data_IF_100027596942
#
_entry.id   IF_100027596942
#
_cell.length_a   1.000
_cell.length_b   1.000
_cell.length_c   1.000
_cell.angle_alpha   90.00
_cell.angle_beta   90.00
_cell.angle_gamma   90.00
#
_symmetry.space_group_name_H-M   'P 1'
#
loop_
_entity.id
_entity.type
_entity.pdbx_description
1 polymer ?
#
# COMPACT_ATOMS: atom_id res chain seq x y z
N UNK A 1 41.13 39.58 2.31
CA UNK A 1 41.02 38.45 2.41
C UNK A 1 40.12 37.90 3.54
N UNK A 2 39.42 38.75 4.69
CA UNK A 2 38.75 38.58 5.43
C UNK A 2 37.13 38.19 5.52
N UNK A 3 36.44 38.82 4.39
CA UNK A 3 35.08 39.00 4.10
C UNK A 3 34.59 37.98 3.28
N UNK A 4 35.06 37.19 2.64
CA UNK A 4 35.01 36.05 1.67
C UNK A 4 34.77 35.13 2.63
N UNK A 5 35.00 34.62 3.71
CA UNK A 5 35.26 33.41 4.45
C UNK A 5 33.39 33.44 5.19
N UNK A 6 33.28 34.73 5.78
CA UNK A 6 31.96 34.93 6.57
C UNK A 6 31.09 33.94 5.49
N UNK A 7 30.44 34.72 4.48
CA UNK A 7 29.43 34.58 3.41
C UNK A 7 29.52 32.68 3.37
N UNK A 8 30.62 31.82 3.03
CA UNK A 8 30.51 30.46 3.22
C UNK A 8 30.39 30.02 4.29
N UNK A 9 30.41 30.44 5.14
CA UNK A 9 30.14 29.98 6.82
C UNK A 9 28.34 29.96 6.72
N UNK A 10 27.58 31.23 6.53
CA UNK A 10 26.76 31.09 6.80
C UNK A 10 25.90 30.68 5.62
N UNK A 11 25.95 30.24 4.15
CA UNK A 11 25.59 29.38 3.33
C UNK A 11 25.67 27.99 3.52
N UNK A 12 26.67 27.29 4.62
CA UNK A 12 27.03 25.94 5.40
C UNK A 12 25.46 25.40 6.47
N UNK A 13 25.13 26.41 6.90
CA UNK A 13 24.43 26.45 7.83
C UNK A 13 22.83 26.54 7.69
N UNK A 14 22.29 26.60 6.29
CA UNK A 14 21.03 25.98 5.79
C UNK A 14 20.68 25.33 5.85
N UNK A 15 21.32 23.69 5.61
CA UNK A 15 21.04 22.22 5.05
C UNK A 15 21.10 21.28 5.92
N UNK A 16 20.94 21.88 7.37
CA UNK A 16 21.19 20.70 8.35
C UNK A 16 19.07 21.26 9.26
N UNK A 17 18.20 21.19 8.86
CA UNK A 17 16.80 20.81 9.22
C UNK A 17 15.89 20.37 8.22
N UNK A 18 16.08 19.20 7.87
CA UNK A 18 14.88 18.52 7.20
C UNK A 18 15.63 17.33 8.66
N UNK A 19 14.83 17.32 9.46
CA UNK A 19 14.20 16.85 10.61
C UNK A 19 13.23 15.87 9.58
N UNK A 20 13.79 14.68 9.34
CA UNK A 20 13.16 13.57 8.98
C UNK A 20 11.98 13.01 9.37
N UNK A 21 10.92 13.57 9.88
CA UNK A 21 9.98 13.36 10.86
C UNK A 21 9.40 12.04 9.97
N UNK A 22 9.66 10.89 10.50
CA UNK A 22 9.33 9.69 9.83
C UNK A 22 8.26 9.69 9.54
N UNK A 23 8.12 9.60 8.22
CA UNK A 23 6.94 9.40 7.23
C UNK A 23 6.95 8.10 7.46
N UNK A 24 5.62 7.31 7.87
CA UNK A 24 5.29 6.95 7.90
C UNK A 24 4.45 5.82 6.29
N UNK A 25 5.64 5.28 6.07
CA UNK A 25 5.72 4.68 4.65
C UNK A 25 4.69 3.78 4.43
N UNK A 26 4.05 3.32 4.76
CA UNK A 26 2.49 2.60 5.22
C UNK A 26 1.71 3.20 4.58
N UNK A 27 1.04 3.11 3.22
CA UNK A 27 -0.36 3.30 2.78
C UNK A 27 -1.46 2.72 3.20
N UNK A 28 -2.52 3.48 3.27
CA UNK A 28 -3.71 2.84 3.88
C UNK A 28 -4.84 2.57 2.65
N UNK A 29 -6.07 1.76 2.84
CA UNK A 29 -6.89 1.78 2.04
C UNK A 29 -8.09 2.37 2.66
N UNK A 30 -8.45 3.32 2.52
CA UNK A 30 -9.63 4.03 2.58
C UNK A 30 -11.37 4.08 1.72
N UNK A 31 -11.50 2.87 2.83
CA UNK A 31 -12.83 2.08 1.79
C UNK A 31 -13.65 2.81 2.34
N UNK A 32 -15.20 2.96 1.68
CA UNK A 32 -16.40 3.53 2.38
C UNK A 32 -18.17 2.89 1.53
N UNK A 33 -17.67 1.67 1.58
CA UNK A 33 -18.78 0.91 1.80
C UNK A 33 -18.96 0.73 3.33
N UNK A 34 -19.56 1.62 4.25
CA UNK A 34 -20.60 1.85 4.99
C UNK A 34 -21.63 3.30 5.40
N UNK A 35 -22.71 2.97 5.93
CA UNK A 35 -23.73 4.12 6.29
C UNK A 35 -23.53 5.08 7.36
N UNK A 36 -22.49 4.40 8.02
CA UNK A 36 -21.91 5.24 9.89
C UNK A 36 -20.15 6.23 9.46
N UNK A 37 -19.99 6.01 8.49
CA UNK A 37 -18.42 6.46 8.44
C UNK A 37 -18.30 8.00 8.58
N UNK A 38 -16.96 8.26 8.98
CA UNK A 38 -16.88 9.78 9.10
C UNK A 38 -17.02 10.44 7.65
N UNK A 39 -17.02 12.06 7.56
CA UNK A 39 -16.69 12.62 6.90
C UNK A 39 -15.39 12.83 6.73
N UNK A 40 -14.93 13.15 5.24
CA UNK A 40 -13.48 12.96 4.60
C UNK A 40 -12.77 13.70 5.29
N UNK A 41 -12.96 15.38 6.25
CA UNK A 41 -12.07 15.64 6.73
C UNK A 41 -11.59 15.39 8.04
N UNK A 42 -12.55 14.36 8.51
CA UNK A 42 -12.45 13.40 10.24
C UNK A 42 -11.18 12.75 9.34
N UNK A 43 -11.52 12.00 8.29
CA UNK A 43 -10.09 11.09 8.17
C UNK A 43 -8.79 11.79 7.72
N UNK A 44 -8.96 12.66 7.08
CA UNK A 44 -7.63 13.33 7.34
C UNK A 44 -6.78 13.95 8.69
N UNK A 45 -7.81 14.21 10.07
CA UNK A 45 -7.14 14.13 11.06
C UNK A 45 -6.67 13.18 11.90
N UNK A 46 -7.60 11.97 11.38
CA UNK A 46 -7.30 10.62 11.44
C UNK A 46 -5.89 10.03 10.84
N UNK A 47 -5.65 10.33 9.65
CA UNK A 47 -4.12 9.78 8.97
C UNK A 47 -2.94 10.98 9.48
N UNK A 48 -3.16 12.31 10.02
CA UNK A 48 -2.57 13.25 10.33
C UNK A 48 -1.89 12.47 11.92
N UNK A 49 -2.94 11.80 12.34
CA UNK A 49 -2.54 11.68 13.85
C UNK A 49 -1.95 9.86 13.44
N UNK A 50 -2.04 9.44 12.61
CA UNK A 50 -1.05 7.94 12.46
C UNK A 50 -0.04 8.56 11.70
N UNK A 51 0.53 9.59 11.51
CA UNK A 51 1.46 10.10 10.30
C UNK A 51 1.57 9.91 8.81
N UNK A 52 0.14 9.24 8.21
CA UNK A 52 0.11 8.03 7.21
C UNK A 52 -0.21 9.64 6.48
N UNK A 53 0.62 9.00 5.12
CA UNK A 53 0.88 10.41 4.04
C UNK A 53 0.19 9.47 2.74
N UNK A 54 -0.16 8.36 2.97
CA UNK A 54 -0.85 7.96 1.30
C UNK A 54 -2.02 6.79 1.68
N UNK A 55 -2.69 7.35 0.89
CA UNK A 55 -4.19 6.53 0.80
C UNK A 55 -4.68 5.91 -0.80
N UNK A 56 -5.32 5.08 -0.37
CA UNK A 56 -6.19 4.30 -1.55
C UNK A 56 -7.63 4.71 -1.44
N UNK A 57 -8.35 4.95 -2.39
CA UNK A 57 -9.62 5.16 -2.53
C UNK A 57 -10.71 4.37 -4.11
N UNK A 58 -11.59 4.02 -3.58
CA UNK A 58 -12.01 2.38 -4.71
C UNK A 58 -12.48 3.14 -6.04
N UNK A 59 -13.12 4.74 -5.64
CA UNK A 59 -13.91 5.50 -6.77
C UNK A 59 -12.62 6.95 -6.84
N UNK A 60 -13.94 7.80 -7.50
CA UNK A 60 -13.19 9.23 -7.53
C UNK A 60 -14.31 10.38 -6.97
N UNK A 61 -14.29 9.63 -5.49
CA UNK A 61 -15.43 10.62 -4.60
C UNK A 61 -15.08 12.00 -4.80
N UNK A 62 -15.87 12.66 -5.32
CA UNK A 62 -15.81 14.74 -5.25
C UNK A 62 -15.07 14.81 -3.87
N UNK A 63 -16.19 14.33 -2.85
CA UNK A 63 -16.42 14.72 -1.55
C UNK A 63 -14.50 14.43 -1.15
N UNK A 64 -14.49 13.50 -1.08
CA UNK A 64 -12.84 12.60 -0.64
C UNK A 64 -11.76 13.69 -1.28
N UNK A 65 -11.47 14.04 -2.60
CA UNK A 65 -10.99 14.30 -3.44
C UNK A 65 -10.66 15.90 -2.97
N UNK A 66 -11.97 16.62 -2.88
CA UNK A 66 -12.32 18.22 -2.11
C UNK A 66 -11.38 18.55 -0.83
N UNK A 67 -11.93 17.37 -0.34
CA UNK A 67 -11.74 17.91 1.50
C UNK A 67 -9.98 17.50 1.51
N UNK A 68 -8.92 16.20 0.60
CA UNK A 68 -8.14 16.23 0.49
C UNK A 68 -6.89 16.95 0.04
N UNK A 69 -7.76 18.20 -0.33
CA UNK A 69 -7.15 19.48 -1.43
C UNK A 69 -5.70 19.82 -0.36
N UNK A 70 -4.27 20.14 -0.65
CA UNK A 70 -3.36 20.55 -0.04
C UNK A 70 -3.50 19.82 1.58
N UNK A 71 -3.43 18.94 1.55
CA UNK A 71 -3.66 17.66 2.61
C UNK A 71 -2.16 17.47 2.81
N UNK A 72 -1.31 17.15 1.52
CA UNK A 72 -0.24 16.41 1.50
C UNK A 72 0.10 15.11 1.38
N UNK A 73 -1.45 14.24 1.55
CA UNK A 73 -1.60 13.05 1.34
C UNK A 73 -1.71 12.60 0.08
N UNK A 74 -0.90 11.52 -0.33
CA UNK A 74 -0.96 10.99 -1.85
C UNK A 74 -1.96 9.90 -1.96
N UNK A 75 -2.93 10.02 -3.00
CA UNK A 75 -3.66 9.32 -3.18
C UNK A 75 -3.75 8.64 -4.56
N UNK A 76 -3.68 7.52 -4.27
CA UNK A 76 -4.29 6.46 -5.48
C UNK A 76 -6.11 6.60 -5.65
N UNK A 77 -6.85 6.40 -6.28
CA UNK A 77 -7.86 6.57 -7.47
C UNK A 77 -8.23 5.49 -8.37
N UNK A 78 -9.26 4.92 -7.95
CA UNK A 78 -9.99 3.81 -8.63
C UNK A 78 -10.84 4.06 -9.65
N UNK A 79 -10.51 3.24 -11.03
CA UNK A 79 -11.71 3.07 -11.99
C UNK A 79 -12.32 2.13 -11.72
N UNK A 80 -14.15 1.89 -11.29
CA UNK A 80 -14.68 0.82 -11.06
C UNK A 80 -14.58 0.09 -12.43
N UNK A 81 -14.22 -1.58 -12.44
CA UNK A 81 -14.50 -2.45 -13.11
C UNK A 81 -16.18 -2.38 -14.50
N UNK A 82 -16.62 -1.74 -13.99
CA UNK A 82 -17.71 -1.28 -15.03
C UNK A 82 -17.60 -0.68 -15.83
N UNK A 83 -16.66 0.53 -15.70
CA UNK A 83 -16.30 1.22 -16.69
C UNK A 83 -15.54 0.84 -17.71
N UNK A 84 -14.70 -0.47 -17.50
CA UNK A 84 -13.86 -0.95 -18.36
C UNK A 84 -13.88 -0.99 -19.92
N UNK A 85 -15.09 -1.17 -20.18
CA UNK A 85 -15.48 -1.28 -21.60
C UNK A 85 -15.85 -0.08 -21.68
N UNK A 86 -16.39 1.12 -21.57
CA UNK A 86 -16.32 2.50 -21.82
C UNK A 86 -15.04 3.06 -21.88
N UNK A 87 -14.62 2.78 -20.75
CA UNK A 87 -12.72 3.37 -20.91
C UNK A 87 -12.23 2.72 -22.07
N UNK A 88 -12.30 2.04 -22.92
CA UNK A 88 -11.41 1.57 -24.45
C UNK A 88 -11.48 2.68 -25.04
N UNK A 89 -12.64 3.26 -25.37
CA UNK A 89 -12.78 4.46 -26.63
C UNK A 89 -11.47 5.73 -25.96
N UNK A 90 -10.83 6.42 -26.38
CA UNK A 90 -10.32 7.40 -25.48
C UNK A 90 -10.41 8.55 -25.82
N UNK A 91 -11.95 9.05 -26.38
CA UNK A 91 -12.74 9.67 -25.84
C UNK A 91 -13.23 10.26 -24.23
N UNK A 92 -13.71 8.78 -24.60
CA UNK A 92 -14.42 8.43 -23.15
C UNK A 92 -13.48 8.77 -21.73
N UNK A 93 -12.51 8.15 -22.13
CA UNK A 93 -11.28 7.98 -21.43
C UNK A 93 -10.40 9.53 -20.67
N UNK A 94 -10.53 10.10 -22.10
CA UNK A 94 -10.26 11.42 -22.07
C UNK A 94 -11.30 12.49 -21.24
N UNK A 95 -12.60 12.22 -21.57
CA UNK A 95 -13.65 13.20 -20.75
C UNK A 95 -13.81 12.78 -19.32
N UNK A 96 -13.48 11.59 -18.91
CA UNK A 96 -13.01 10.79 -17.62
C UNK A 96 -12.12 11.57 -17.15
N UNK A 97 -10.92 11.44 -17.37
CA UNK A 97 -9.61 12.24 -16.98
C UNK A 97 -10.13 13.96 -16.47
N UNK A 98 -10.37 14.44 -17.85
CA UNK A 98 -11.25 16.04 -17.60
C UNK A 98 -12.29 16.27 -16.69
N UNK A 99 -13.07 15.00 -15.56
CA UNK A 99 -14.02 15.15 -15.29
C UNK A 99 -13.73 14.83 -13.42
N UNK A 100 -13.15 13.41 -13.47
CA UNK A 100 -12.53 12.87 -12.56
C UNK A 100 -11.27 13.54 -11.67
N UNK A 101 -10.22 13.78 -12.24
CA UNK A 101 -8.91 14.02 -12.11
C UNK A 101 -8.35 15.51 -11.90
N UNK A 102 -8.69 15.83 -13.36
CA UNK A 102 -8.41 17.43 -13.27
C UNK A 102 -8.92 18.74 -12.58
N UNK A 103 -9.93 18.42 -12.35
CA UNK A 103 -10.58 19.34 -10.98
C UNK A 103 -9.95 19.76 -9.71
N UNK A 104 -9.04 18.61 -9.19
CA UNK A 104 -8.64 18.29 -8.07
C UNK A 104 -7.07 18.09 -7.55
N UNK A 105 -6.60 18.34 -9.18
CA UNK A 105 -5.07 18.39 -9.56
C UNK A 105 -4.43 19.53 -9.85
N UNK A 106 -3.55 19.83 -9.27
CA UNK A 106 -2.50 19.53 -8.43
C UNK A 106 -3.18 19.91 -6.80
N UNK A 107 -4.00 20.41 -6.46
CA UNK A 107 -4.64 20.53 -4.85
C UNK A 107 -4.06 19.61 -3.98
N UNK A 108 -5.20 18.50 -5.17
CA UNK A 108 -5.19 16.80 -4.36
C UNK A 108 -4.06 16.15 -5.05
N UNK A 109 -3.33 15.59 -4.11
CA UNK A 109 -1.77 14.55 -4.65
C UNK A 109 -2.48 13.54 -5.33
N UNK A 110 -3.19 13.37 -6.14
CA UNK A 110 -3.58 12.55 -6.94
C UNK A 110 -2.04 11.90 -8.00
N UNK A 111 -1.48 10.90 -7.18
CA UNK A 111 0.10 9.89 -7.85
C UNK A 111 -0.27 8.62 -8.60
N UNK A 112 -1.66 8.23 -8.60
CA UNK A 112 -1.73 6.72 -9.46
C UNK A 112 -3.30 6.69 -9.39
N UNK A 113 -3.74 6.28 -10.53
CA UNK A 113 -5.27 5.22 -11.05
C UNK A 113 -4.79 3.96 -11.28
N UNK A 114 -5.59 3.57 -10.54
CA UNK A 114 -5.70 1.86 -10.56
C UNK A 114 -7.09 1.76 -11.20
N UNK A 115 -6.82 1.45 -12.45
CA UNK A 115 -7.88 0.76 -13.13
C UNK A 115 -8.31 -0.23 -13.26
N UNK A 116 -9.61 -0.42 -12.44
CA UNK A 116 -10.27 -1.39 -12.15
C UNK A 116 -9.38 -2.04 -10.65
N UNK A 117 -10.17 -3.23 -10.28
CA UNK A 117 -9.81 -3.93 -9.47
C UNK A 117 -10.15 -5.56 -9.19
N UNK A 118 -9.14 -6.21 -8.89
CA UNK A 118 -8.93 -7.52 -9.26
C UNK A 118 -9.80 -8.33 -10.95
N UNK A 119 -9.48 -7.75 -11.26
CA UNK A 119 -10.70 -7.86 -12.72
C UNK A 119 -10.28 -9.18 -13.23
N UNK A 120 -8.82 -9.66 -13.00
CA UNK A 120 -8.34 -11.28 -13.33
C UNK A 120 -9.40 -12.00 -12.51
N UNK A 121 -10.21 -11.91 -11.97
CA UNK A 121 -10.60 -12.88 -10.36
C UNK A 121 -11.90 -12.64 -10.52
N UNK A 122 -12.78 -11.63 -10.95
CA UNK A 122 -14.18 -11.35 -11.11
C UNK A 122 -15.18 -11.77 -11.96
N UNK A 123 -16.35 -12.31 -11.30
CA UNK A 123 -17.23 -13.43 -11.99
C UNK A 123 -17.57 -13.10 -13.36
N UNK A 124 -17.58 -11.74 -13.78
CA UNK A 124 -17.37 -11.71 -15.19
C UNK A 124 -16.25 -11.43 -16.24
N UNK A 125 -15.51 -12.61 -15.92
CA UNK A 125 -14.10 -12.87 -15.82
C UNK A 125 -13.77 -12.47 -17.65
N UNK A 126 -14.52 -13.27 -18.66
CA UNK A 126 -13.83 -13.01 -19.68
C UNK A 126 -13.64 -11.24 -20.43
N UNK A 127 -15.13 -10.78 -20.23
CA UNK A 127 -15.54 -9.54 -20.61
C UNK A 127 -14.43 -8.07 -19.98
N UNK A 128 -14.17 -8.11 -18.97
CA UNK A 128 -13.13 -7.11 -18.32
C UNK A 128 -12.13 -7.42 -18.58
N UNK A 129 -11.93 -8.67 -18.41
CA UNK A 129 -9.80 -9.01 -19.22
C UNK A 129 -9.33 -8.49 -20.11
N UNK A 130 -10.56 -8.77 -21.17
CA UNK A 130 -9.99 -8.08 -22.19
C UNK A 130 -9.66 -7.00 -22.61
N UNK A 131 -10.93 -5.91 -21.84
CA UNK A 131 -11.18 -4.16 -21.42
C UNK A 131 -9.91 -3.87 -21.01
N UNK A 132 -9.52 -4.67 -19.76
CA UNK A 132 -8.53 -3.83 -18.80
C UNK A 132 -7.36 -3.08 -19.72
N UNK A 133 -6.30 -3.68 -20.56
CA UNK A 133 -5.33 -3.40 -20.97
C UNK A 133 -5.72 -2.10 -22.27
N UNK A 134 -6.54 -2.05 -22.80
CA UNK A 134 -7.04 -0.91 -23.82
C UNK A 134 -7.56 0.12 -23.17
N UNK A 135 -8.62 0.01 -21.82
CA UNK A 135 -8.94 1.34 -21.09
C UNK A 135 -7.30 1.92 -20.19
N UNK A 136 -6.62 1.50 -20.03
CA UNK A 136 -5.52 1.68 -19.11
C UNK A 136 -4.60 2.41 -20.43
N UNK A 137 -4.34 1.76 -21.55
CA UNK A 137 -3.81 2.12 -22.32
C UNK A 137 -4.37 3.71 -23.05
N UNK A 138 -6.02 4.04 -23.08
CA UNK A 138 -7.02 5.14 -22.86
C UNK A 138 -6.41 6.14 -22.24
N UNK A 139 -6.93 5.75 -20.94
CA UNK A 139 -6.58 6.43 -19.58
C UNK A 139 -4.82 7.19 -19.60
N UNK A 140 -3.51 6.50 -19.98
CA UNK A 140 -2.43 7.02 -19.90
C UNK A 140 -2.40 8.22 -21.13
N UNK A 141 -3.24 7.62 -22.17
CA UNK A 141 -3.09 8.59 -23.56
C UNK A 141 -3.50 10.02 -22.62
N UNK A 142 -5.10 9.73 -22.22
CA UNK A 142 -5.97 11.09 -21.57
C UNK A 142 -4.38 11.56 -20.47
N UNK A 143 -4.68 11.46 -20.09
CA UNK A 143 -3.08 12.00 -18.62
C UNK A 143 -2.16 12.85 -19.66
N UNK A 144 -1.58 12.10 -20.59
CA UNK A 144 -0.48 12.86 -21.62
C UNK A 144 -0.67 13.88 -22.63
N UNK A 145 -1.90 13.66 -22.82
CA UNK A 145 -2.55 15.25 -23.65
C UNK A 145 -2.98 16.02 -22.70
N UNK A 146 -3.18 15.55 -21.71
CA UNK A 146 -3.13 16.88 -20.85
C UNK A 146 -2.19 17.26 -19.82
N UNK A 147 -1.23 16.74 -20.23
CA UNK A 147 0.43 16.78 -19.40
C UNK A 147 0.20 16.66 -18.41
N UNK A 148 -0.16 15.30 -17.69
CA UNK A 148 -0.37 14.87 -16.67
C UNK A 148 0.19 13.20 -16.30
N UNK A 149 0.53 12.70 -17.69
CA UNK A 149 1.47 11.67 -17.44
C UNK A 149 3.23 11.53 -16.75
N UNK A 150 3.36 12.42 -16.29
CA UNK A 150 4.65 12.07 -15.59
C UNK A 150 4.28 12.36 -14.56
N UNK A 151 2.93 12.98 -13.48
CA UNK A 151 2.72 13.03 -12.27
C UNK A 151 2.07 11.86 -11.58
N UNK A 152 0.94 11.52 -12.45
CA UNK A 152 -0.13 10.53 -12.54
C UNK A 152 0.33 9.09 -12.93
N UNK A 153 0.75 8.07 -12.59
CA UNK A 153 0.39 6.84 -13.01
C UNK A 153 0.04 5.56 -13.15
N UNK A 154 -0.59 4.87 -13.79
CA UNK A 154 -1.58 4.12 -14.42
C UNK A 154 -1.47 2.74 -14.26
N UNK A 155 -2.01 2.28 -13.36
CA UNK A 155 -2.14 0.74 -13.07
C UNK A 155 -3.19 -0.11 -12.86
N UNK A 156 -2.88 -1.46 -12.38
CA UNK A 156 -4.43 -2.17 -11.69
C UNK A 156 -3.85 -2.82 -10.79
N UNK A 157 -4.54 -2.82 -9.92
CA UNK A 157 -4.60 -3.93 -8.32
C UNK A 157 -5.01 -5.26 -9.11
N UNK A 158 -4.12 -6.56 -8.98
CA UNK A 158 -4.31 -8.03 -9.00
C UNK A 158 -4.64 -8.85 -7.87
N UNK A 159 -5.49 -9.90 -7.80
CA UNK A 159 -5.69 -10.77 -6.42
C UNK A 159 -4.48 -11.79 -6.97
N UNK A 160 -3.99 -12.21 -5.58
CA UNK A 160 -3.30 -13.45 -5.76
C UNK A 160 -3.41 -14.49 -6.36
N UNK A 161 -4.81 -14.64 -6.57
CA UNK A 161 -5.37 -15.73 -7.47
C UNK A 161 -5.18 -15.56 -9.07
N UNK A 162 -4.23 -14.78 -9.63
CA UNK A 162 -3.63 -14.63 -10.84
C UNK A 162 -2.42 -16.05 -10.70
N UNK A 163 -1.76 -16.06 -10.08
CA UNK A 163 -0.74 -17.38 -10.17
C UNK A 163 -1.29 -18.42 -10.28
N UNK A 164 -0.60 -19.86 -10.74
CA UNK A 164 -0.78 -20.55 -10.71
C UNK A 164 0.40 -21.41 -9.59
N UNK A 165 1.29 -21.15 -9.82
CA UNK A 165 2.20 -21.74 -8.87
C UNK A 165 2.78 -20.65 -7.86
N UNK A 166 2.79 -20.78 -6.39
CA UNK A 166 3.52 -19.51 -5.61
C UNK A 166 4.24 -19.95 -4.49
N UNK A 167 4.36 -21.47 -4.43
CA UNK A 167 5.42 -22.40 -3.60
C UNK A 167 6.26 -23.28 -4.41
N UNK A 168 7.40 -23.44 -3.79
CA UNK A 168 8.04 -22.13 -3.29
C UNK A 168 7.97 -21.03 -4.17
N UNK A 169 8.42 -19.85 -3.57
CA UNK A 169 8.29 -18.34 -4.11
C UNK A 169 9.03 -18.30 -5.27
N UNK A 170 10.20 -18.77 -5.28
CA UNK A 170 11.07 -18.69 -6.97
C UNK A 170 9.91 -20.15 -8.07
N UNK A 171 9.18 -20.65 -7.55
CA UNK A 171 8.56 -21.11 -8.71
C UNK A 171 7.12 -20.40 -9.28
N UNK A 172 6.79 -18.80 -8.53
CA UNK A 172 5.84 -18.08 -9.29
C UNK A 172 6.05 -17.77 -10.86
N UNK A 173 4.71 -17.88 -11.32
CA UNK A 173 4.05 -18.04 -12.55
C UNK A 173 2.52 -17.72 -12.24
N UNK A 174 1.83 -17.40 -13.03
CA UNK A 174 0.53 -16.89 -13.78
C UNK A 174 0.21 -18.31 -14.10
N UNK A 175 -1.64 -18.06 -14.34
CA UNK A 175 -2.24 -19.28 -15.01
C UNK A 175 -1.77 -18.51 -16.59
N UNK A 176 -2.39 -19.85 -17.29
CA UNK A 176 -2.41 -19.74 -18.39
C UNK A 176 -3.17 -19.17 -18.98
N UNK A 177 -4.48 -18.89 -18.34
CA UNK A 177 -5.34 -18.57 -19.00
C UNK A 177 -5.54 -16.81 -19.03
N UNK A 178 -4.83 -16.70 -18.33
CA UNK A 178 -4.25 -14.93 -17.82
C UNK A 178 -2.72 -14.53 -17.95
N UNK A 179 -2.32 -15.30 -18.93
CA UNK A 179 -0.83 -15.43 -19.52
C UNK A 179 -0.76 -14.45 -20.52
N UNK A 180 -1.69 -13.83 -21.43
CA UNK A 180 -1.59 -13.44 -22.23
C UNK A 180 -1.52 -11.93 -22.09
N UNK A 181 -2.98 -11.95 -21.35
CA UNK A 181 -3.31 -10.28 -20.75
C UNK A 181 -2.45 -9.86 -20.20
N UNK A 182 -1.75 -10.87 -19.37
CA UNK A 182 -0.82 -10.39 -18.30
C UNK A 182 0.40 -10.19 -18.94
N UNK A 183 0.63 -10.23 -19.93
CA UNK A 183 2.12 -10.17 -20.98
C UNK A 183 1.54 -8.58 -21.14
N UNK A 184 0.69 -8.58 -21.98
CA UNK A 184 0.39 -6.77 -22.01
C UNK A 184 0.12 -5.94 -21.14
N UNK A 185 -0.15 -6.58 -20.08
CA UNK A 185 -0.11 -5.72 -18.56
C UNK A 185 1.01 -5.22 -18.31
N UNK A 186 1.96 -6.22 -18.43
CA UNK A 186 3.36 -5.87 -17.99
C UNK A 186 3.85 -4.71 -19.04
N UNK A 187 3.77 -5.35 -20.30
CA UNK A 187 4.33 -4.59 -21.79
C UNK A 187 3.84 -3.26 -21.50
N UNK A 188 3.02 -2.93 -20.96
CA UNK A 188 2.57 -1.55 -20.68
C UNK A 188 3.06 -0.82 -19.13
N UNK A 189 3.14 -1.36 -18.39
CA UNK A 189 3.28 -0.96 -16.87
C UNK A 189 4.74 -0.73 -17.27
N UNK A 190 5.75 -1.32 -17.98
CA UNK A 190 7.48 -1.23 -18.01
C UNK A 190 7.19 -0.35 -18.81
N UNK A 191 6.60 0.18 -20.18
CA UNK A 191 6.57 1.42 -20.71
C UNK A 191 6.70 2.40 -19.93
N UNK A 192 5.60 2.45 -19.65
CA UNK A 192 5.41 3.71 -18.55
C UNK A 192 5.94 3.72 -17.11
N UNK A 193 6.55 2.79 -16.96
CA UNK A 193 7.48 2.46 -16.05
C UNK A 193 6.39 2.56 -14.34
N UNK A 194 5.30 2.13 -14.50
CA UNK A 194 4.37 1.95 -13.46
C UNK A 194 4.15 0.98 -12.54
N UNK A 195 4.00 0.95 -11.44
CA UNK A 195 4.57 -0.31 -10.93
C UNK A 195 3.33 -2.01 -11.00
N UNK A 196 3.40 -2.66 -11.10
CA UNK A 196 2.49 -3.81 -10.20
C UNK A 196 1.86 -3.88 -8.79
N UNK A 197 0.90 -3.70 -9.05
CA UNK A 197 -0.07 -3.31 -7.77
C UNK A 197 -0.74 -5.36 -7.48
N UNK A 198 -0.36 -5.78 -6.06
CA UNK A 198 -0.92 -7.14 -5.91
C UNK A 198 -1.68 -7.15 -4.84
N UNK A 199 -3.15 -7.75 -4.49
CA UNK A 199 -3.80 -7.81 -3.13
C UNK A 199 -3.06 -8.75 -2.79
N UNK A 200 -2.55 -8.97 -1.44
CA UNK A 200 -1.69 -10.16 -0.99
C UNK A 200 -1.90 -10.20 0.55
N UNK A 201 -2.78 -11.50 1.00
CA UNK A 201 -3.05 -11.43 1.85
C UNK A 201 -2.66 -12.75 2.70
N UNK A 202 -1.45 -13.18 3.80
CA UNK A 202 -1.97 -14.80 4.11
C UNK A 202 -2.54 -14.69 5.40
N UNK A 203 -3.88 -14.08 5.73
CA UNK A 203 -4.67 -14.57 6.02
C UNK A 203 -5.52 -15.53 5.40
N UNK A 204 -6.31 -15.45 4.40
CA UNK A 204 -6.23 -16.27 3.33
C UNK A 204 -5.92 -17.90 3.18
N UNK A 205 -4.72 -17.81 2.65
CA UNK A 205 -3.70 -19.06 3.09
C UNK A 205 -3.59 -19.62 4.41
N UNK A 206 -4.01 -18.79 5.86
CA UNK A 206 -3.57 -19.74 6.56
C UNK A 206 -5.57 -19.62 7.11
N UNK A 207 -6.22 -19.47 6.75
CA UNK A 207 -7.56 -19.81 7.05
C UNK A 207 -8.06 -20.90 6.40
N UNK A 208 -7.62 -21.06 5.25
CA UNK A 208 -7.65 -22.52 3.87
C UNK A 208 -6.85 -23.40 4.47
N UNK A 209 -5.67 -23.34 5.54
CA UNK A 209 -4.93 -24.41 6.14
C UNK A 209 -4.09 -24.52 7.10
N UNK A 210 -5.35 -23.98 8.11
CA UNK A 210 -4.37 -23.70 9.36
C UNK A 210 -3.64 -24.66 9.87
N UNK A 211 -3.70 -26.15 9.86
CA UNK A 211 -3.35 -27.20 10.42
C UNK A 211 -1.90 -27.68 9.83
N UNK A 212 -1.48 -26.87 8.29
CA UNK A 212 -0.37 -27.18 7.83
C UNK A 212 0.36 -25.57 7.74
N UNK A 213 -0.12 -24.65 7.92
CA UNK A 213 0.78 -22.95 7.47
C UNK A 213 0.87 -22.74 9.48
N UNK A 214 2.31 -22.60 9.81
CA UNK A 214 2.51 -21.73 11.16
C UNK A 214 1.31 -20.46 11.61
N UNK A 215 0.79 -20.11 12.06
CA UNK A 215 -0.10 -18.70 12.70
C UNK A 215 1.58 -17.66 12.77
N UNK A 216 2.46 -18.04 13.47
CA UNK A 216 3.53 -16.84 13.30
C UNK A 216 4.29 -16.68 12.34
N UNK A 217 4.27 -17.82 11.59
CA UNK A 217 4.92 -17.31 9.67
C UNK A 217 4.13 -16.76 9.11
N UNK A 218 2.68 -16.29 9.24
CA UNK A 218 1.44 -15.65 8.67
C UNK A 218 1.81 -14.03 9.06
N UNK A 219 1.82 -14.20 10.30
CA UNK A 219 1.33 -12.64 11.90
C UNK A 219 2.87 -12.19 11.62
N UNK A 220 3.92 -12.55 10.90
CA UNK A 220 5.77 -11.67 10.75
C UNK A 220 5.89 -12.24 12.46
N UNK A 221 5.55 -13.05 13.46
CA UNK A 221 6.03 -13.33 14.86
C UNK A 221 7.15 -14.06 14.50
N UNK A 222 8.54 -14.36 15.26
CA UNK A 222 9.36 -15.16 15.04
C UNK A 222 9.29 -16.75 14.71
N UNK A 223 9.50 -17.20 13.74
CA UNK A 223 9.55 -18.08 13.72
C UNK A 223 10.48 -18.74 12.78
N UNK A 224 11.12 -20.55 11.96
CA UNK A 224 11.33 -20.81 11.65
C UNK A 224 11.69 -20.10 9.68
N UNK A 225 10.39 -19.80 9.74
CA UNK A 225 10.39 -19.41 8.35
C UNK A 225 10.30 -20.46 7.37
N UNK A 226 10.55 -20.15 6.09
CA UNK A 226 10.93 -21.69 4.78
C UNK A 226 12.08 -20.77 4.25
N UNK A 227 12.40 -21.78 3.82
CA UNK A 227 13.96 -21.42 2.81
C UNK A 227 13.64 -22.21 1.85
N UNK A 228 13.54 -21.17 0.18
CA UNK A 228 13.48 -21.51 -0.97
C UNK A 228 14.70 -22.56 -1.46
N UNK A 229 14.06 -23.49 -1.69
CA UNK A 229 15.23 -24.63 -2.08
C UNK A 229 15.86 -24.42 -3.48
N UNK A 230 15.78 -23.06 -4.28
CA UNK A 230 16.62 -22.87 -5.24
C UNK A 230 17.53 -21.71 -5.32
N UNK A 231 16.55 -20.67 -5.24
CA UNK A 231 17.30 -19.14 -4.84
C UNK A 231 18.23 -19.66 -3.49
N UNK A 232 17.84 -20.37 -2.44
CA UNK A 232 17.97 -20.26 -0.87
C UNK A 232 17.77 -18.74 -0.10
N UNK A 233 16.93 -18.48 -0.80
CA UNK A 233 16.28 -17.28 -0.09
C UNK A 233 15.28 -17.48 1.22
N UNK A 234 15.54 -17.17 2.31
CA UNK A 234 14.90 -17.05 3.68
C UNK A 234 14.07 -16.01 3.74
N UNK A 235 12.68 -16.96 3.75
CA UNK A 235 11.32 -15.92 4.28
C UNK A 235 10.84 -16.48 5.18
N UNK A 236 10.93 -15.36 6.33
CA UNK A 236 10.33 -15.45 7.86
C UNK A 236 9.43 -14.95 7.80
N UNK A 237 8.53 -14.26 7.16
CA UNK A 237 6.69 -14.38 6.65
C UNK A 237 6.26 -14.72 5.42
N UNK A 238 5.10 -14.91 4.76
CA UNK A 238 4.56 -15.08 4.15
C UNK A 238 4.05 -14.01 3.16
N UNK A 239 3.99 -12.89 3.74
CA UNK A 239 3.42 -12.01 2.50
C UNK A 239 4.69 -11.46 1.51
N UNK A 240 5.82 -11.32 2.49
CA UNK A 240 7.10 -11.30 1.34
C UNK A 240 7.31 -12.61 0.42
N UNK A 241 7.14 -13.67 1.18
CA UNK A 241 6.88 -15.06 0.06
C UNK A 241 6.29 -14.70 -1.04
N UNK A 242 5.07 -14.65 -0.75
CA UNK A 242 4.03 -14.07 -1.96
C UNK A 242 4.11 -12.76 -2.27
N UNK A 243 4.56 -11.89 -2.53
CA UNK A 243 5.58 -10.77 -3.52
C UNK A 243 6.61 -11.06 -4.31
N UNK A 244 7.47 -11.82 -3.62
CA UNK A 244 8.46 -12.85 -4.38
C UNK A 244 7.99 -13.37 -5.43
N UNK A 245 6.81 -14.21 -5.03
CA UNK A 245 6.28 -15.20 -5.94
C UNK A 245 5.84 -14.22 -7.05
N UNK A 246 5.11 -13.01 -7.03
CA UNK A 246 4.68 -12.65 -7.99
C UNK A 246 5.97 -11.99 -8.46
N UNK A 247 7.05 -11.52 -8.35
CA UNK A 247 8.14 -11.19 -8.96
C UNK A 247 8.96 -11.62 -9.62
N UNK A 248 8.48 -13.34 -9.19
CA UNK A 248 9.28 -14.67 -10.15
C UNK A 248 8.05 -14.78 -11.52
N UNK A 249 7.03 -14.67 -11.29
CA UNK A 249 5.90 -14.52 -12.25
C UNK A 249 6.03 -13.74 -13.32
N UNK A 250 6.88 -12.76 -13.10
CA UNK A 250 6.92 -11.23 -13.85
C UNK A 250 8.09 -11.60 -14.52
N UNK A 251 9.25 -11.71 -13.56
CA UNK A 251 9.87 -12.07 -14.60
C UNK A 251 10.09 -13.32 -16.00
N UNK A 252 9.18 -14.68 -15.33
CA UNK A 252 9.17 -15.92 -16.30
C UNK A 252 8.34 -15.27 -17.11
N UNK A 253 7.81 -14.40 -16.94
CA UNK A 253 7.50 -13.59 -18.60
C UNK A 253 8.08 -12.53 -19.52
N UNK A 254 9.14 -12.53 -18.66
CA UNK A 254 10.57 -11.54 -19.63
C UNK A 254 10.50 -10.09 -19.10
N UNK A 255 9.86 -9.50 -17.73
CA UNK A 255 9.96 -8.54 -17.09
C UNK A 255 11.13 -8.71 -15.73
N UNK A 256 11.96 -7.85 -15.51
CA UNK A 256 12.63 -7.62 -14.17
C UNK A 256 12.52 -6.73 -14.03
N UNK A 257 12.51 -5.65 -14.14
CA UNK A 257 12.73 -3.64 -14.01
C UNK A 257 11.36 -3.67 -13.29
N UNK A 258 10.26 -4.17 -13.71
CA UNK A 258 9.13 -3.66 -12.67
C UNK A 258 8.84 -3.93 -10.92
N UNK A 259 8.56 -3.04 -10.20
CA UNK A 259 8.76 -2.74 -9.31
C UNK A 259 6.68 -3.11 -9.18
N UNK A 260 7.19 -4.17 -7.80
CA UNK A 260 6.07 -4.69 -7.18
C UNK A 260 5.58 -4.07 -6.02
N UNK A 261 4.19 -3.26 -6.15
CA UNK A 261 4.27 -3.47 -4.90
C UNK A 261 2.83 -3.92 -3.99
N UNK A 262 2.31 -3.96 -2.58
CA UNK A 262 0.78 -4.66 -2.22
C UNK A 262 -0.09 -3.20 -2.11
N UNK A 263 -0.85 -3.35 -2.69
CA UNK A 263 -2.27 -2.12 -3.48
C UNK A 263 -3.29 -2.90 -1.47
N UNK A 264 -3.29 -4.26 -1.33
CA UNK A 264 -4.10 -4.40 -0.28
C UNK A 264 -3.20 -5.46 0.62
N UNK A 265 -2.98 -5.35 1.87
CA UNK A 265 -3.06 -6.43 2.83
C UNK A 265 -3.55 -5.99 4.33
N UNK A 266 -4.04 -7.10 5.12
CA UNK A 266 -4.37 -7.30 6.30
C UNK A 266 -4.86 -8.54 6.88
N UNK A 267 -5.92 -8.10 8.39
CA UNK A 267 -5.88 -9.43 8.56
C UNK A 267 -7.41 -9.24 9.80
N UNK A 268 -8.70 -9.73 9.52
CA UNK A 268 -10.00 -9.41 9.86
C UNK A 268 -10.01 -9.64 11.67
N UNK A 269 -10.36 -8.83 12.06
CA UNK A 269 -10.79 -8.98 13.54
C UNK A 269 -11.96 -9.89 14.27
N UNK A 270 -12.33 -10.06 13.40
CA UNK A 270 -13.64 -11.02 13.88
C UNK A 270 -14.32 -11.40 12.13
N UNK A 271 -14.33 -13.04 12.33
CA UNK A 271 -15.30 -13.63 11.43
C UNK A 271 -15.89 -15.00 11.61
N UNK A 272 -16.69 -15.48 10.65
CA UNK A 272 -17.76 -16.10 10.84
C UNK A 272 -17.11 -17.59 11.53
N UNK A 273 -17.30 -18.33 11.74
CA UNK A 273 -17.43 -19.79 12.67
C UNK A 273 -15.78 -20.77 11.88
N UNK A 274 -15.90 -20.70 10.65
CA UNK A 274 -15.03 -21.22 9.26
C UNK A 274 -13.56 -20.26 9.02
N UNK A 275 -13.88 -18.75 9.46
CA UNK A 275 -12.92 -18.15 9.21
C UNK A 275 -11.81 -18.46 10.57
N UNK A 276 -11.43 -18.80 10.28
CA UNK A 276 -9.88 -19.54 11.37
C UNK A 276 -9.24 -18.40 11.70
N UNK A 277 -8.51 -17.91 12.58
CA UNK A 277 -7.63 -16.70 12.53
C UNK A 277 -8.21 -15.20 12.87
N UNK A 278 -9.37 -15.34 12.49
CA UNK A 278 -9.84 -14.09 12.14
C UNK A 278 -10.61 -13.18 13.65
N UNK A 279 -9.44 -13.00 14.06
CA UNK A 279 -9.69 -12.64 16.04
C UNK A 279 -9.07 -11.43 16.35
N UNK A 280 -9.35 -10.79 17.48
CA UNK A 280 -8.80 -8.98 17.23
C UNK A 280 -7.43 -9.53 17.63
N UNK A 281 -6.68 -10.13 18.74
CA UNK A 281 -5.44 -10.55 18.80
C UNK A 281 -4.96 -10.39 17.17
N UNK A 282 -5.09 -11.67 16.47
CA UNK A 282 -4.43 -11.53 15.00
C UNK A 282 -4.06 -10.65 14.40
N UNK A 283 -5.27 -9.76 14.20
CA UNK A 283 -5.34 -8.65 13.56
C UNK A 283 -4.66 -7.46 14.35
N UNK A 284 -4.59 -7.39 15.72
CA UNK A 284 -3.56 -6.28 16.16
C UNK A 284 -2.13 -6.72 15.84
N UNK A 285 -1.96 -7.98 15.98
CA UNK A 285 -0.36 -8.85 15.79
C UNK A 285 -0.17 -8.18 14.41
N UNK A 286 -0.75 -8.53 13.63
CA UNK A 286 -0.63 -8.86 12.07
C UNK A 286 -0.37 -7.16 11.76
N UNK A 287 -1.34 -6.52 11.88
CA UNK A 287 -1.21 -5.02 11.38
C UNK A 287 0.02 -4.12 12.23
N UNK A 288 0.26 -4.32 13.26
CA UNK A 288 1.54 -3.96 14.34
C UNK A 288 2.87 -4.51 12.94
N UNK A 289 2.90 -5.80 12.88
CA UNK A 289 3.89 -5.99 12.66
C UNK A 289 4.43 -5.71 10.95
N UNK A 290 3.24 -5.44 10.59
CA UNK A 290 3.26 -5.13 8.50
C UNK A 290 4.04 -3.45 8.98
N UNK A 291 2.98 -2.78 10.13
CA UNK A 291 3.75 -1.13 10.35
C UNK A 291 4.95 -1.24 10.68
N UNK A 292 5.87 -1.95 11.72
CA UNK A 292 7.15 -1.92 12.12
C UNK A 292 8.15 -2.69 10.75
N UNK A 293 7.60 -3.06 10.19
CA UNK A 293 8.81 -3.56 8.71
C UNK A 293 8.27 -2.44 7.53
N UNK A 294 7.74 -1.61 7.71
CA UNK A 294 7.20 -0.33 6.65
C UNK A 294 7.81 0.88 7.55
N UNK A 295 8.54 0.76 8.60
CA UNK A 295 8.50 2.00 9.43
C UNK A 295 10.49 1.55 9.36
N UNK A 296 10.82 0.13 9.71
CA UNK A 296 12.10 -0.03 8.86
C UNK A 296 12.67 -0.25 7.17
N UNK A 297 12.21 0.38 6.79
CA UNK A 297 11.89 0.08 5.05
C UNK A 297 12.22 -1.10 4.53
N UNK A 298 11.96 -1.94 5.46
CA UNK A 298 12.18 -2.99 5.20
C UNK A 298 11.57 -3.64 3.55
N UNK A 299 12.65 -4.47 2.23
CA UNK A 299 12.13 -5.05 1.01
C UNK A 299 12.14 -6.90 1.57
N UNK A 300 11.50 -7.04 0.79
CA UNK A 300 11.37 -8.66 0.35
C UNK A 300 12.90 -9.61 0.35
N UNK A 301 13.05 -10.74 0.56
CA UNK A 301 14.70 -11.30 0.56
C UNK A 301 14.83 -11.64 -0.92
N UNK A 302 13.77 -11.33 -2.15
CA UNK A 302 14.54 -10.93 -3.20
C UNK A 302 15.10 -9.66 -3.94
N UNK A 303 14.84 -8.83 -2.94
CA UNK A 303 14.68 -7.10 -3.13
C UNK A 303 15.20 -6.71 -1.96
N UNK A 304 16.25 -7.12 -0.94
CA UNK A 304 16.64 -6.60 0.62
C UNK A 304 16.70 -4.79 0.44
N UNK A 305 17.18 -4.17 -0.51
CA UNK A 305 17.45 -3.34 -0.75
C UNK A 305 16.51 -2.36 -1.37
N UNK A 306 15.37 -2.87 -1.67
CA UNK A 306 13.91 -1.87 -2.19
C UNK A 306 13.08 -2.07 -1.46
N UNK A 307 12.47 -1.02 -0.31
CA UNK A 307 11.54 -1.16 0.50
C UNK A 307 10.16 -1.33 -0.47
N UNK A 308 9.62 -2.44 0.18
CA UNK A 308 7.99 -2.90 -0.11
C UNK A 308 7.27 -1.76 -0.01
N UNK A 309 6.64 -1.20 -0.79
CA UNK A 309 5.44 -0.50 -0.53
C UNK A 309 4.29 -1.60 -0.25
N UNK A 310 3.35 -0.82 0.61
CA UNK A 310 2.33 -1.67 0.61
C UNK A 310 1.48 -0.35 1.38
N UNK A 311 -0.39 -1.15 1.22
CA UNK A 311 -1.20 -0.37 1.43
C UNK A 311 -2.23 -1.51 2.44
N UNK A 312 -2.35 -0.78 3.42
CA UNK A 312 -2.88 -1.71 4.60
C UNK A 312 -4.38 -2.00 4.33
N UNK A 313 -5.11 -2.78 4.41
CA UNK A 313 -6.87 -2.91 4.24
C UNK A 313 -7.31 -3.21 5.75
N UNK A 314 -8.10 -2.58 6.23
CA UNK A 314 -8.55 -0.84 5.20
C UNK A 314 -9.03 0.04 6.92
N UNK A 315 -9.05 1.27 6.49
CA UNK A 315 -9.42 2.24 7.55
C UNK A 315 -10.09 2.28 8.84
N UNK A 316 -11.34 1.43 8.36
CA UNK A 316 -12.50 1.26 9.04
C UNK A 316 -12.92 0.40 8.69
N UNK A 317 -13.79 -0.20 9.78
CA UNK A 317 -14.79 -1.39 9.10
C UNK A 317 -15.96 -0.76 8.51
N UNK A 318 -16.60 -1.87 7.40
CA UNK A 318 -17.26 -1.19 6.18
C UNK A 318 -18.53 -2.13 6.90
N UNK A 319 -19.72 -2.06 7.51
CA UNK A 319 -20.72 -2.51 7.99
C UNK A 319 -21.74 -3.20 6.49
N UNK A 320 -21.59 -2.28 5.41
CA UNK A 320 -22.53 -2.81 4.44
C UNK A 320 -21.68 -3.87 3.47
N UNK A 321 -20.41 -4.01 3.84
CA UNK A 321 -19.62 -5.16 3.04
C UNK A 321 -20.16 -6.08 2.63
N UNK A 322 -20.59 -6.79 1.45
CA UNK A 322 -21.39 -8.40 1.02
C UNK A 322 -20.60 -9.21 1.44
N UNK A 323 -20.66 -10.35 1.88
CA UNK A 323 -19.94 -11.59 2.15
C UNK A 323 -19.94 -11.84 3.60
N UNK A 324 -18.99 -13.21 3.98
CA UNK A 324 -18.82 -13.41 5.15
C UNK A 324 -17.50 -12.31 6.19
N UNK A 325 -18.29 -12.56 7.64
CA UNK A 325 -18.34 -11.38 8.69
C UNK A 325 -16.93 -10.68 8.67
N UNK A 326 -16.17 -11.71 7.96
CA UNK A 326 -15.10 -11.02 8.22
C UNK A 326 -14.86 -9.66 7.39
N UNK A 327 -15.47 -9.73 5.97
CA UNK A 327 -15.24 -8.79 5.50
C UNK A 327 -16.03 -7.16 5.86
N UNK A 328 -16.29 -7.21 6.88
CA UNK A 328 -17.44 -6.45 7.76
C UNK A 328 -15.83 -5.71 9.30
N UNK A 329 -15.15 -6.14 8.99
CA UNK A 329 -14.10 -6.18 10.05
C UNK A 329 -12.62 -6.12 10.12
N UNK A 330 -12.43 -5.50 9.24
CA UNK A 330 -11.31 -5.45 8.72
C UNK A 330 -10.01 -3.73 8.65
N UNK A 331 -11.00 -3.19 9.50
CA UNK A 331 -10.65 -1.98 9.83
C UNK A 331 -9.46 -1.68 11.05
N UNK A 332 -8.83 -0.79 11.45
CA UNK A 332 -8.00 -0.36 12.33
C UNK A 332 -8.85 0.16 13.42
N UNK A 333 -9.95 0.96 12.94
CA UNK A 333 -11.25 2.28 13.43
C UNK A 333 -12.15 1.27 13.21
N UNK A 334 -13.02 1.40 14.22
CA UNK A 334 -14.68 1.69 14.36
C UNK A 334 -15.02 3.04 13.07
N UNK A 335 -16.52 3.14 12.56
CA UNK A 335 -16.85 4.28 12.03
C UNK A 335 -17.11 5.45 13.13
N UNK A 336 -16.94 5.15 14.56
CA UNK A 336 -17.01 6.51 15.31
C UNK A 336 -15.55 6.97 15.69
N UNK A 337 -14.73 6.31 14.53
CA UNK A 337 -13.67 7.05 14.73
C UNK A 337 -12.32 6.35 16.40
N UNK A 338 -13.54 5.56 16.77
CA UNK A 338 -12.46 5.09 18.13
C UNK A 338 -11.72 3.61 16.99
N UNK A 339 -10.13 3.21 17.81
CA UNK A 339 -9.72 1.98 17.45
C UNK A 339 -10.26 0.72 17.61
N UNK A 340 -10.34 0.13 17.01
CA UNK A 340 -10.94 -1.29 16.78
C UNK A 340 -10.23 -2.15 17.58
N UNK A 341 -8.40 -2.30 17.49
CA UNK A 341 -7.40 -2.32 18.22
C UNK A 341 -6.37 -1.50 18.51
N UNK A 342 -5.61 -1.84 19.19
CA UNK A 342 -4.40 -1.00 18.97
C UNK A 342 -3.24 -1.53 18.64
N UNK A 343 -2.89 -1.59 17.60
CA UNK A 343 -1.38 -1.52 16.41
C UNK A 343 -0.15 -0.75 16.91
N UNK A 344 -0.25 0.00 17.97
CA UNK A 344 1.25 0.15 18.37
C UNK A 344 1.41 1.84 17.86
N UNK A 345 0.45 2.64 17.04
CA UNK A 345 0.23 4.01 16.60
C UNK A 345 0.63 5.10 17.32
N UNK A 346 0.21 5.17 18.54
CA UNK A 346 0.14 6.21 19.25
C UNK A 346 1.54 6.16 20.10
N UNK A 347 2.03 5.12 20.35
CA UNK A 347 3.47 4.92 20.73
C UNK A 347 4.74 5.90 20.00
N UNK A 348 4.14 5.41 18.49
CA UNK A 348 4.92 6.17 17.83
C UNK A 348 4.96 7.91 17.71
N UNK A 349 3.83 8.18 17.95
CA UNK A 349 3.74 9.75 18.46
C UNK A 349 4.66 10.58 19.81
N UNK A 350 5.07 9.67 20.59
CA UNK A 350 5.65 10.40 21.77
C UNK A 350 6.85 9.91 21.21
N UNK A 351 7.88 9.08 20.66
CA UNK A 351 9.28 8.75 20.47
C UNK A 351 10.08 9.78 19.82
N UNK A 352 9.47 10.83 19.91
CA UNK A 352 9.91 12.05 19.22
C UNK A 352 10.49 13.18 20.28
N UNK A 353 10.52 12.97 21.62
CA UNK A 353 11.36 13.70 22.42
C UNK A 353 11.60 12.96 24.01
N UNK A 354 12.72 12.62 23.76
CA UNK A 354 13.12 12.36 24.99
C UNK A 354 14.83 12.41 25.25
N UNK A 355 15.34 13.73 24.64
CA UNK A 355 16.87 13.93 25.03
C UNK A 355 17.25 14.07 26.50
N UNK A 356 17.54 12.71 27.49
CA UNK A 356 17.31 12.96 28.77
C UNK A 356 18.87 14.17 28.86
N UNK A 357 18.61 15.28 29.31
CA UNK A 357 19.69 16.10 29.71
C UNK A 357 20.55 15.65 30.93
N UNK A 358 21.47 14.63 30.46
CA UNK A 358 22.24 14.47 32.21
C UNK A 358 22.99 16.07 32.26
N UNK A 359 22.28 16.31 33.56
CA UNK A 359 23.17 17.90 34.12
C UNK A 359 24.21 16.88 34.23
N UNK A 360 25.29 17.04 34.31
CA UNK A 360 26.86 16.82 35.34
C UNK A 360 26.78 18.28 36.02
N UNK A 361 26.44 18.36 37.40
CA UNK A 361 27.01 19.23 38.67
C UNK A 361 28.72 18.95 38.74
N UNK A 362 29.23 19.84 38.17
CA UNK A 362 30.75 19.72 38.33
C UNK A 362 30.96 20.62 40.10
N UNK A 363 31.28 19.93 40.78
CA UNK A 363 31.27 20.70 42.29
C UNK A 363 33.24 21.12 42.02
N UNK A 364 33.50 21.64 41.90
CA UNK A 364 34.76 22.68 41.70
C UNK A 364 34.92 23.10 43.74
N UNK A 365 35.64 22.48 44.18
CA UNK A 365 36.19 23.21 45.49
C UNK A 365 37.82 23.90 45.32
N UNK A 366 37.12 25.33 45.77
CA UNK A 366 38.04 26.05 45.78
C UNK A 366 38.69 26.58 47.31
N UNK A 367 39.37 26.09 47.77
CA UNK A 367 40.59 26.30 48.50
C UNK A 367 40.28 27.52 49.57
N UNK A 368 40.92 28.16 50.60
CA UNK A 368 41.65 29.08 51.57
C UNK A 368 41.91 27.96 53.11
N UNK A 369 43.05 28.08 53.78
CA UNK A 369 43.93 28.74 53.54
C UNK A 369 45.23 27.82 54.43
#
# INVERSE_FOLDING_TARGET
MAIVFCKIAMILLLVNSLSFSGVLSLGINYGQVGNNLPPPEKVLDLLSSLKITKARIYDTNPEVLTAFANSGTELIVTVENAMLAQLMDPQQALQWVTTHIKPYFPATMITSIAVGNEVFTDDDTTTFIDNLVPAMISIHSALAQLGLDTYIKVSTSSSLAVLQESYPPSAGSFKTEVSVVMSRLLQFLSSTKSPFWINAYPYFAYKDNANKIPLNYVLFNPNSGMIDPYTKLHYDNMLYAQVDAVIFAIARLGYSGIEVGVSETGWPSKGDANEVGATVENAAIYNRNLLRRQMANEGTPLRPNMRLEAYLFALFNEDMKPGPTSERNYGLFQPDGTMAYNVGLSALSTTSASSASISLTSSATKVKN
#
